data_IF_210008873269
#
_entry.id   IF_210008873269
#
_cell.length_a   1.000
_cell.length_b   1.000
_cell.length_c   1.000
_cell.angle_alpha   90.00
_cell.angle_beta   90.00
_cell.angle_gamma   90.00
#
_symmetry.space_group_name_H-M   'P 1'
#
loop_
_entity.id
_entity.type
_entity.pdbx_description
1 polymer ?
#
# COMPACT_ATOMS: atom_id res chain seq x y z
N UNK A 1 21.34 -7.84 12.75
CA UNK A 1 20.40 -8.71 11.01
C UNK A 1 19.71 -7.31 11.05
N UNK A 2 19.84 -7.13 9.73
CA UNK A 2 18.98 -6.32 8.63
C UNK A 2 17.76 -7.12 8.56
N UNK A 3 16.37 -6.29 8.72
CA UNK A 3 14.95 -7.00 8.28
C UNK A 3 14.62 -6.48 7.17
N UNK A 4 14.23 -7.22 6.18
CA UNK A 4 13.20 -6.35 5.34
C UNK A 4 11.81 -6.59 5.27
N UNK A 5 11.63 -5.78 4.51
CA UNK A 5 10.18 -5.35 4.16
C UNK A 5 9.92 -5.03 3.08
N UNK A 6 8.73 -6.13 2.33
CA UNK A 6 7.92 -5.70 0.71
C UNK A 6 7.18 -4.82 1.01
N UNK A 7 7.56 -3.82 0.08
CA UNK A 7 6.57 -2.60 -0.24
C UNK A 7 6.21 -2.11 -1.33
N UNK A 8 4.26 -1.72 -1.70
CA UNK A 8 4.42 -1.38 -2.95
C UNK A 8 3.98 0.12 -3.04
N UNK A 9 4.46 0.78 -4.16
CA UNK A 9 4.31 2.17 -4.02
C UNK A 9 2.60 2.44 -4.16
N UNK A 10 2.02 3.26 -3.34
CA UNK A 10 0.87 4.09 -3.68
C UNK A 10 0.74 5.43 -4.29
N UNK A 11 0.66 6.11 -5.09
CA UNK A 11 0.03 6.96 -5.87
C UNK A 11 -1.79 7.47 -6.30
N UNK A 12 -1.56 8.78 -6.17
CA UNK A 12 -2.63 9.52 -6.57
C UNK A 12 -3.15 9.28 -8.44
N UNK A 13 -2.24 9.05 -9.23
CA UNK A 13 -2.56 8.78 -10.57
C UNK A 13 -3.59 7.62 -11.12
N UNK A 14 -4.79 7.48 -10.04
CA UNK A 14 -5.62 6.38 -10.14
C UNK A 14 -5.83 5.56 -11.19
N UNK A 15 -5.82 6.86 -12.31
CA UNK A 15 -6.69 6.36 -13.87
C UNK A 15 -5.60 4.94 -14.29
N UNK A 16 -4.04 5.29 -14.02
CA UNK A 16 -2.79 4.59 -14.66
C UNK A 16 -2.81 3.08 -13.82
N UNK A 17 -3.39 2.83 -13.38
CA UNK A 17 -3.93 1.63 -12.47
C UNK A 17 -5.01 0.72 -12.74
N UNK A 18 -5.11 0.39 -13.75
CA UNK A 18 -6.35 -0.73 -13.58
C UNK A 18 -6.07 -1.88 -12.76
N UNK A 19 -7.67 -2.16 -11.99
CA UNK A 19 -7.72 -3.49 -11.78
C UNK A 19 -7.03 -4.76 -12.85
N UNK A 20 -6.53 -6.01 -12.58
CA UNK A 20 -5.74 -6.44 -10.94
C UNK A 20 -4.55 -5.54 -10.66
N UNK A 21 -4.45 -4.52 -11.59
CA UNK A 21 -2.63 -3.69 -10.92
C UNK A 21 -2.78 -3.05 -10.13
N UNK A 22 -3.64 -2.04 -10.05
CA UNK A 22 -3.85 -1.13 -9.09
C UNK A 22 -5.04 -1.41 -7.98
N UNK A 23 -4.52 -1.46 -6.72
CA UNK A 23 -5.73 -1.71 -5.53
C UNK A 23 -5.51 -0.26 -5.07
N UNK A 24 -7.23 -0.07 -5.18
CA UNK A 24 -7.66 1.20 -5.46
C UNK A 24 -8.29 1.55 -3.55
N UNK A 25 -7.53 2.77 -3.02
CA UNK A 25 -8.54 3.09 -1.88
C UNK A 25 -8.74 4.66 -1.78
N UNK A 26 -10.49 4.48 -2.28
CA UNK A 26 -11.05 5.63 -2.41
C UNK A 26 -12.46 5.52 -1.61
N UNK A 27 -13.00 4.57 -0.63
CA UNK A 27 -13.90 4.32 0.17
C UNK A 27 -12.94 5.75 1.29
N UNK A 28 -13.88 6.35 1.92
CA UNK A 28 -13.61 7.32 3.14
C UNK A 28 -12.68 6.42 4.68
N UNK A 29 -14.01 5.76 4.74
CA UNK A 29 -13.32 4.85 5.64
C UNK A 29 -12.26 4.22 5.63
N UNK A 30 -11.97 3.20 4.71
CA UNK A 30 -10.44 3.06 4.45
C UNK A 30 -9.50 3.90 4.25
N UNK A 31 -10.26 4.62 3.54
CA UNK A 31 -8.92 5.95 3.33
C UNK A 31 -8.30 6.17 4.98
N UNK A 32 -9.40 6.65 6.01
CA UNK A 32 -9.13 7.40 7.13
C UNK A 32 -8.64 5.81 8.25
N UNK A 33 -8.75 4.58 7.64
CA UNK A 33 -7.78 3.50 8.61
C UNK A 33 -6.75 3.16 8.18
N UNK A 34 -6.62 3.61 6.78
CA UNK A 34 -5.27 3.64 6.50
C UNK A 34 -4.29 4.83 6.51
N UNK A 35 -4.54 5.66 7.16
CA UNK A 35 -3.97 6.74 7.31
C UNK A 35 -4.06 8.22 6.39
N UNK A 36 -4.70 7.58 4.62
CA UNK A 36 -4.27 8.37 3.79
C UNK A 36 -5.74 9.70 4.24
N UNK A 37 -5.44 10.10 3.19
CA UNK A 37 -6.01 11.84 3.07
C UNK A 37 -6.51 12.34 1.62
N UNK A 38 -6.15 11.58 0.81
CA UNK A 38 -6.52 11.30 -0.75
C UNK A 38 -6.59 10.05 -1.27
N UNK A 39 -7.31 9.93 -2.25
CA UNK A 39 -7.86 8.81 -3.01
C UNK A 39 -6.05 8.07 -3.40
N UNK A 40 -5.95 6.66 -2.90
CA UNK A 40 -4.76 6.40 -3.92
C UNK A 40 -5.21 4.97 -4.25
N UNK A 41 -4.47 4.78 -5.31
CA UNK A 41 -4.12 3.45 -5.66
C UNK A 41 -2.25 2.91 -4.98
N UNK A 42 -2.27 1.61 -4.90
CA UNK A 42 -1.13 0.95 -4.99
C UNK A 42 -0.86 0.22 -6.25
N UNK A 43 0.58 -0.28 -6.69
CA UNK A 43 0.46 -0.36 -7.86
C UNK A 43 0.90 -2.37 -7.72
N UNK A 44 0.15 -3.07 -7.37
CA UNK A 44 0.74 -4.25 -7.17
C UNK A 44 1.35 -5.31 -8.03
N UNK A 45 1.85 -4.65 -9.22
CA UNK A 45 2.92 -5.52 -10.52
C UNK A 45 4.46 -4.84 -10.33
N UNK A 46 4.42 -3.54 -8.98
CA UNK A 46 6.05 -3.36 -8.72
C UNK A 46 5.91 -3.39 -7.17
N UNK A 47 6.08 -4.38 -6.45
CA UNK A 47 6.70 -4.65 -5.77
C UNK A 47 8.28 -4.47 -5.51
N UNK A 48 9.00 -4.04 -4.00
CA UNK A 48 10.11 -3.95 -3.58
C UNK A 48 10.35 -4.36 -2.37
N UNK A 49 11.72 -5.23 -2.71
CA UNK A 49 11.91 -5.82 -1.11
C UNK A 49 13.45 -4.61 -0.72
N UNK A 50 12.87 -4.07 0.18
CA UNK A 50 13.84 -3.16 1.13
C UNK A 50 14.14 -3.49 2.62
N UNK A 51 15.66 -3.31 2.68
CA UNK A 51 16.04 -2.90 4.06
C UNK A 51 15.32 -2.19 4.78
N UNK A 52 14.79 -2.80 5.71
CA UNK A 52 14.30 -2.05 6.87
C UNK A 52 15.12 -0.89 7.72
N UNK A 53 14.74 0.47 7.15
CA UNK A 53 15.29 1.77 8.06
C UNK A 53 14.41 2.53 8.37
N UNK A 54 15.06 2.84 10.09
CA UNK A 54 14.32 3.67 10.35
C UNK A 54 14.11 5.26 9.56
N UNK A 55 15.04 5.19 8.90
CA UNK A 55 14.61 6.62 7.87
C UNK A 55 13.38 6.73 7.19
N UNK A 56 12.51 5.35 7.04
CA UNK A 56 11.56 5.61 6.14
C UNK A 56 10.05 4.64 6.63
N UNK A 57 10.80 3.62 7.89
CA UNK A 57 9.81 2.98 8.38
C UNK A 57 9.36 3.29 10.32
N UNK A 58 10.19 4.48 10.75
CA UNK A 58 10.35 4.81 11.86
C UNK A 58 9.59 6.47 11.76
N UNK A 59 8.77 6.75 13.15
CA UNK A 59 8.36 8.10 13.20
C UNK A 59 9.27 8.78 13.40
N UNK A 60 10.74 8.46 13.35
CA UNK A 60 12.33 9.27 13.49
C UNK A 60 12.36 10.27 11.59
N UNK A 61 11.66 9.22 10.98
CA UNK A 61 11.64 10.92 9.53
C UNK A 61 10.83 11.88 9.45
N UNK A 62 11.15 12.76 8.82
CA UNK A 62 11.53 14.14 8.89
C UNK A 62 9.42 14.26 8.70
N UNK A 63 8.87 13.15 7.57
CA UNK A 63 7.17 13.01 7.98
C UNK A 63 6.73 11.83 8.19
N UNK A 64 7.39 11.18 9.41
CA UNK A 64 6.64 10.63 9.97
C UNK A 64 6.07 9.26 8.77
N UNK A 65 5.76 7.91 8.93
CA UNK A 65 5.17 6.93 8.69
C UNK A 65 3.60 7.76 8.46
N UNK A 66 2.97 7.30 7.07
CA UNK A 66 1.17 7.57 7.27
C UNK A 66 1.17 6.26 7.78
N UNK A 67 0.80 6.60 9.09
CA UNK A 67 0.01 5.03 9.87
C UNK A 67 -1.04 4.92 9.30
N UNK A 68 -1.33 3.69 9.85
CA UNK A 68 -2.90 2.83 9.58
C UNK A 68 -2.70 1.46 9.00
N UNK A 69 -3.59 0.82 9.41
CA UNK A 69 -3.65 -0.85 8.87
C UNK A 69 -5.02 -1.00 7.88
N UNK A 70 -4.20 -1.95 7.23
CA UNK A 70 -5.89 -2.26 6.22
C UNK A 70 -6.33 -3.21 6.86
N UNK A 71 -7.75 -3.01 6.88
CA UNK A 71 -9.28 -4.08 7.84
C UNK A 71 -8.74 -5.05 7.06
N UNK A 72 -9.72 -6.48 7.65
CA UNK A 72 -9.72 -7.70 7.33
C UNK A 72 -10.02 -8.09 6.15
N UNK A 73 -11.18 -7.09 5.40
CA UNK A 73 -12.16 -6.96 4.12
C UNK A 73 -10.77 -6.53 3.52
N UNK A 74 -10.28 -5.54 3.35
CA UNK A 74 -9.20 -4.91 2.64
C UNK A 74 -8.25 -5.87 2.16
N UNK A 75 -7.67 -6.74 3.22
CA UNK A 75 -6.68 -7.61 3.28
C UNK A 75 -7.11 -8.82 2.29
N UNK A 76 -8.76 -9.07 2.55
CA UNK A 76 -8.75 -10.47 1.66
C UNK A 76 -9.10 -10.16 0.45
N UNK A 77 -9.55 -8.67 0.00
CA UNK A 77 -9.61 -7.95 -1.13
C UNK A 77 -8.61 -7.76 -1.74
N UNK A 78 -7.42 -7.71 -1.16
CA UNK A 78 -5.88 -7.40 -1.90
C UNK A 78 -5.36 -8.64 -2.04
N UNK A 79 -5.60 -9.67 -1.41
CA UNK A 79 -5.09 -11.36 -1.71
C UNK A 79 -5.84 -11.94 -2.61
N UNK A 80 -7.23 -11.47 -3.11
CA UNK A 80 -7.81 -12.06 -3.77
C UNK A 80 -7.38 -11.12 -5.41
N UNK A 81 -6.97 -10.23 -5.50
CA UNK A 81 -6.67 -9.43 -6.65
C UNK A 81 -5.08 -9.72 -6.52
N UNK A 82 -4.44 -10.12 -5.97
CA UNK A 82 -3.31 -10.59 -5.95
C UNK A 82 -2.96 -12.22 -6.79
N UNK A 83 -3.90 -12.88 -6.60
CA UNK A 83 -4.08 -13.96 -7.42
C UNK A 83 -4.57 -13.56 -8.87
N UNK A 84 -5.57 -12.70 -9.14
CA UNK A 84 -5.31 -12.47 -10.76
C UNK A 84 -4.01 -12.18 -11.03
N UNK A 85 -2.98 -11.46 -10.46
CA UNK A 85 -1.87 -11.33 -11.18
C UNK A 85 -0.69 -12.48 -11.58
N UNK A 86 -1.18 -13.50 -11.07
CA UNK A 86 -0.39 -14.71 -11.09
C UNK A 86 -0.58 -15.66 -12.05
N UNK A 87 -1.76 -15.23 -12.50
CA UNK A 87 -2.34 -16.06 -13.97
C UNK A 87 -1.69 -15.34 -15.36
#
# INVERSE_FOLDING_TARGET
MVGYVDVVHGTKQIDKFPPPRGFHVEDAAEKAVCGLTVDTVFDLGDHRILPWSPHYFSTQSRRGPVGGRMTEAMQARLRAQALLLVR
#
